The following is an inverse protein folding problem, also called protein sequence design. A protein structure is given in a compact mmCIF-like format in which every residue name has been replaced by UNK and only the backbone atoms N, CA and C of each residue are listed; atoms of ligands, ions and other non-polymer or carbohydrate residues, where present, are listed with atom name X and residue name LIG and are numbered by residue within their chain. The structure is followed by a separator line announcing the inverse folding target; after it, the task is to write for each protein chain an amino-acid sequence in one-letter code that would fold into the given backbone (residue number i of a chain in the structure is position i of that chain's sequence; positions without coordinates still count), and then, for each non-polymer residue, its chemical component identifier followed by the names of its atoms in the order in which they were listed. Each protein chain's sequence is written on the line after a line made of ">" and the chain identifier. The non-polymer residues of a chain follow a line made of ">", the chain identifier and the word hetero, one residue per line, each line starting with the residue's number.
data_IF_907846820060
#
_entry.id   IF_907846820060
#
_cell.length_a   1.000
_cell.length_b   1.000
_cell.length_c   1.000
_cell.angle_alpha   90.00
_cell.angle_beta   90.00
_cell.angle_gamma   90.00
#
_symmetry.space_group_name_H-M   'P 1'
#
loop_
_entity.id
_entity.type
_entity.pdbx_description
1 polymer ?
#
# COMPACT_ATOMS: atom_id res chain seq x y z
N UNK A 1 -20.20 35.42 -63.72
CA UNK A 1 -21.29 35.06 -63.16
C UNK A 1 -20.08 33.54 -62.25
N UNK A 2 -20.44 33.58 -61.01
CA UNK A 2 -19.82 32.69 -59.71
C UNK A 2 -20.89 31.09 -59.84
N UNK A 3 -20.02 30.74 -58.71
CA UNK A 3 -20.86 29.27 -58.44
C UNK A 3 -19.78 27.89 -58.60
N UNK A 4 -19.11 27.23 -57.69
CA UNK A 4 -19.33 27.10 -56.31
C UNK A 4 -18.71 25.73 -56.58
N UNK A 5 -17.61 25.42 -55.46
CA UNK A 5 -16.92 24.24 -55.29
C UNK A 5 -17.44 23.30 -54.08
N UNK A 6 -17.13 22.11 -53.53
CA UNK A 6 -17.25 21.84 -52.09
C UNK A 6 -18.90 21.01 -52.22
N UNK A 7 -18.88 19.98 -51.77
CA UNK A 7 -18.61 18.73 -50.35
C UNK A 7 -18.62 17.33 -50.86
N UNK A 8 -17.97 16.53 -50.24
CA UNK A 8 -17.25 15.37 -50.15
C UNK A 8 -16.66 15.04 -48.93
N UNK A 9 -15.80 15.56 -47.66
CA UNK A 9 -14.97 14.82 -47.17
C UNK A 9 -15.00 14.90 -45.80
N UNK A 10 -16.44 15.12 -44.86
CA UNK A 10 -16.40 15.08 -43.68
C UNK A 10 -16.67 14.09 -43.13
N UNK A 11 -17.12 12.74 -43.45
CA UNK A 11 -17.84 11.74 -42.96
C UNK A 11 -16.63 10.70 -42.89
N UNK A 12 -15.58 10.78 -42.99
CA UNK A 12 -14.90 9.85 -43.08
C UNK A 12 -13.41 9.92 -41.59
N UNK A 13 -13.32 11.55 -42.02
CA UNK A 13 -12.31 11.81 -40.47
C UNK A 13 -13.08 11.91 -38.95
N UNK A 14 -14.34 11.88 -39.27
CA UNK A 14 -15.22 11.96 -37.53
C UNK A 14 -15.06 10.29 -37.53
N UNK A 15 -15.20 9.37 -37.99
CA UNK A 15 -15.29 8.12 -37.58
C UNK A 15 -13.77 7.51 -37.13
N UNK A 16 -12.73 7.71 -37.85
CA UNK A 16 -11.43 7.40 -36.95
C UNK A 16 -11.35 8.23 -36.37
N UNK A 17 -11.55 9.34 -35.66
CA UNK A 17 -11.23 10.11 -34.69
C UNK A 17 -12.00 9.66 -33.69
N UNK A 18 -13.50 9.14 -33.59
CA UNK A 18 -14.43 8.61 -33.00
C UNK A 18 -13.76 7.16 -31.98
N UNK A 19 -12.75 6.56 -33.53
CA UNK A 19 -12.34 4.95 -33.12
C UNK A 19 -11.00 5.21 -32.55
N UNK A 20 -9.71 6.31 -32.74
CA UNK A 20 -8.96 6.36 -31.65
C UNK A 20 -9.71 7.03 -30.31
N UNK A 21 -10.57 8.01 -30.49
CA UNK A 21 -10.99 8.40 -28.76
C UNK A 21 -11.78 7.30 -28.34
N UNK A 22 -11.92 6.03 -28.71
CA UNK A 22 -12.55 5.33 -28.07
C UNK A 22 -11.36 4.07 -27.31
N UNK A 23 -10.82 3.78 -28.84
CA UNK A 23 -9.37 3.14 -28.26
C UNK A 23 -8.64 3.93 -27.56
N UNK A 24 -8.51 4.85 -27.23
CA UNK A 24 -7.27 5.60 -26.08
C UNK A 24 -8.30 5.51 -24.61
N UNK A 25 -9.43 5.63 -24.95
CA UNK A 25 -10.65 5.52 -23.69
C UNK A 25 -10.45 4.24 -23.06
N UNK A 26 -10.84 3.44 -23.81
CA UNK A 26 -10.23 1.82 -23.65
C UNK A 26 -9.15 1.79 -22.73
N UNK A 27 -8.21 1.49 -23.77
CA UNK A 27 -6.41 1.25 -22.36
C UNK A 27 -6.65 2.65 -21.49
N UNK A 28 -7.53 3.51 -21.30
CA UNK A 28 -7.31 4.65 -20.11
C UNK A 28 -8.40 3.89 -19.22
N UNK A 29 -9.10 2.70 -19.47
CA UNK A 29 -10.16 2.42 -18.79
C UNK A 29 -9.31 0.57 -18.10
N UNK A 30 -8.73 0.08 -19.31
CA UNK A 30 -7.89 -0.82 -18.90
C UNK A 30 -6.10 -0.83 -18.24
N UNK A 31 -6.06 0.57 -18.27
CA UNK A 31 -4.97 1.11 -17.22
C UNK A 31 -5.92 1.41 -15.77
N UNK A 32 -6.57 2.00 -15.95
CA UNK A 32 -7.29 2.36 -14.60
C UNK A 32 -7.62 1.11 -13.68
N UNK A 33 -7.98 0.21 -14.23
CA UNK A 33 -8.80 -0.84 -13.86
C UNK A 33 -7.26 -1.82 -13.67
N UNK A 34 -6.01 -1.74 -13.97
CA UNK A 34 -4.68 -2.63 -13.25
C UNK A 34 -3.78 -1.57 -12.34
N UNK A 35 -4.19 -0.25 -12.55
CA UNK A 35 -3.57 0.83 -11.20
C UNK A 35 -4.16 0.49 -10.02
N UNK A 36 -5.33 0.15 -9.49
CA UNK A 36 -5.85 0.20 -7.60
C UNK A 36 -5.42 -1.18 -7.00
N UNK A 37 -4.70 -2.02 -8.04
CA UNK A 37 -3.96 -3.19 -7.22
C UNK A 37 -2.71 -3.31 -7.40
N UNK A 38 -2.22 -2.69 -7.49
CA UNK A 38 -0.49 -2.44 -7.65
C UNK A 38 -0.34 -1.28 -6.34
N UNK A 39 0.97 -1.72 -5.56
CA UNK A 39 1.46 -0.96 -4.54
C UNK A 39 2.00 0.56 -5.02
N UNK A 40 1.85 1.56 -3.85
CA UNK A 40 2.81 2.42 -3.84
C UNK A 40 4.18 2.38 -4.60
N UNK A 41 4.60 3.54 -5.70
CA UNK A 41 5.98 3.48 -6.23
C UNK A 41 6.96 2.48 -5.04
N UNK A 42 8.34 2.27 -5.49
CA UNK A 42 9.33 1.70 -4.12
C UNK A 42 9.26 0.45 -3.68
N UNK A 43 7.98 -0.13 -4.43
CA UNK A 43 7.97 -1.73 -4.50
C UNK A 43 7.69 -2.74 -6.06
N UNK A 44 8.83 -3.59 -6.12
CA UNK A 44 8.76 -4.11 -7.14
C UNK A 44 8.49 -5.72 -6.77
N UNK A 45 7.80 -6.30 -8.31
CA UNK A 45 7.02 -7.57 -8.06
C UNK A 45 8.21 -8.63 -8.25
N UNK A 46 8.13 -9.37 -7.10
CA UNK A 46 8.98 -10.60 -6.78
C UNK A 46 8.82 -11.86 -7.41
N UNK A 47 7.56 -11.78 -7.09
CA UNK A 47 7.01 -14.03 -7.75
C UNK A 47 5.75 -13.39 -8.17
N UNK A 48 5.74 -14.00 -9.10
CA UNK A 48 3.64 -14.34 -9.33
C UNK A 48 3.44 -15.67 -9.13
N UNK A 49 2.20 -15.80 -8.33
CA UNK A 49 1.67 -17.54 -8.41
C UNK A 49 0.47 -17.52 -9.08
N UNK A 50 -0.18 -18.63 -9.46
CA UNK A 50 -1.56 -18.76 -10.36
C UNK A 50 -2.19 -19.85 -9.05
N UNK A 51 -3.45 -20.00 -8.44
CA UNK A 51 -3.78 -20.88 -8.31
C UNK A 51 -4.12 -22.31 -8.56
N UNK A 52 -3.67 -23.27 -8.00
CA UNK A 52 -4.23 -24.52 -8.53
C UNK A 52 -5.36 -24.86 -6.86
N UNK A 53 -6.19 -25.74 -7.57
CA UNK A 53 -7.50 -26.40 -6.31
C UNK A 53 -7.88 -25.35 -5.46
N UNK A 54 -8.11 -24.24 -6.24
CA UNK A 54 -8.68 -23.14 -4.92
C UNK A 54 -9.78 -23.47 -4.55
N UNK A 55 -10.29 -23.37 -3.49
CA UNK A 55 -11.31 -24.22 -3.03
C UNK A 55 -11.90 -22.55 -1.66
N UNK A 56 -12.97 -22.35 -1.76
CA UNK A 56 -13.91 -21.61 -0.73
C UNK A 56 -14.75 -21.86 -0.62
N UNK A 57 -14.78 -22.20 1.13
CA UNK A 57 -15.63 -23.13 1.89
C UNK A 57 -17.10 -22.23 2.16
N UNK A 58 -18.25 -22.55 2.06
CA UNK A 58 -19.04 -21.37 3.14
C UNK A 58 -19.83 -22.60 3.87
N UNK A 59 -20.35 -22.15 4.90
CA UNK A 59 -21.38 -22.75 6.48
C UNK A 59 -22.85 -22.15 5.92
N UNK A 60 -23.80 -22.87 5.65
CA UNK A 60 -25.12 -22.29 5.77
C UNK A 60 -25.63 -21.59 7.52
N UNK A 61 -25.88 -19.98 7.61
CA UNK A 61 -26.25 -19.42 9.03
C UNK A 61 -27.06 -20.27 9.34
N UNK A 62 -27.18 -21.16 10.61
CA UNK A 62 -28.85 -21.76 10.98
C UNK A 62 -29.30 -20.21 11.63
N UNK A 63 -28.96 -19.29 11.93
CA UNK A 63 -30.15 -18.14 12.11
C UNK A 63 -30.38 -16.91 11.26
N UNK A 64 -30.19 -17.17 9.98
CA UNK A 64 -30.60 -16.54 8.95
C UNK A 64 -30.61 -17.36 7.56
N UNK A 65 -30.57 -18.52 7.99
CA UNK A 65 -30.77 -19.10 6.13
C UNK A 65 -29.84 -18.82 5.23
N UNK A 66 -28.62 -18.49 5.31
CA UNK A 66 -27.72 -17.34 4.60
C UNK A 66 -26.46 -18.60 4.37
N UNK A 67 -25.79 -18.29 3.01
CA UNK A 67 -24.47 -18.44 2.92
C UNK A 67 -23.39 -18.07 3.52
N UNK A 68 -22.57 -18.26 4.38
CA UNK A 68 -21.42 -17.14 4.62
C UNK A 68 -20.25 -17.79 4.52
N UNK A 69 -19.29 -16.68 3.95
CA UNK A 69 -17.48 -18.15 3.41
C UNK A 69 -17.19 -18.41 5.01
N UNK A 70 -16.79 -19.33 5.01
CA UNK A 70 -15.99 -20.13 6.26
C UNK A 70 -14.25 -20.47 6.37
N UNK A 71 -13.98 -20.38 5.62
CA UNK A 71 -12.47 -21.10 4.38
C UNK A 71 -12.15 -20.85 3.56
N UNK A 72 -11.61 -20.04 2.86
CA UNK A 72 -10.46 -20.00 2.00
C UNK A 72 -9.26 -21.30 1.55
N UNK A 73 -8.93 -21.82 0.86
CA UNK A 73 -6.99 -22.69 0.82
C UNK A 73 -6.94 -22.86 -0.46
N UNK A 74 -5.95 -22.91 -1.24
CA UNK A 74 -5.42 -23.06 -2.52
C UNK A 74 -3.92 -23.52 -2.30
N UNK A 75 -3.47 -24.19 -3.50
CA UNK A 75 -2.02 -24.08 -3.74
C UNK A 75 -1.82 -23.50 -4.83
N UNK A 76 -0.33 -23.07 -4.65
CA UNK A 76 0.58 -22.05 -5.75
C UNK A 76 1.24 -22.40 -6.16
N UNK A 77 0.67 -22.50 -7.54
CA UNK A 77 2.13 -22.16 -9.04
C UNK A 77 2.84 -21.37 -8.91
N UNK A 78 3.97 -21.40 -9.69
CA UNK A 78 4.31 -20.14 -10.29
C UNK A 78 4.33 -20.14 -11.80
N UNK A 79 3.73 -18.99 -11.92
CA UNK A 79 3.33 -18.44 -13.14
C UNK A 79 4.53 -18.52 -14.13
N UNK A 80 5.86 -18.58 -14.17
CA UNK A 80 6.80 -18.60 -14.78
C UNK A 80 6.81 -20.14 -15.09
N UNK A 81 6.62 -21.11 -14.40
CA UNK A 81 6.36 -22.39 -13.97
C UNK A 81 5.68 -23.37 -13.71
N UNK A 82 3.97 -23.34 -14.53
CA UNK A 82 3.36 -23.65 -13.95
C UNK A 82 3.07 -24.99 -13.88
N UNK A 83 4.38 -25.93 -13.11
CA UNK A 83 4.35 -27.31 -12.70
C UNK A 83 4.93 -26.94 -11.11
N UNK A 84 5.43 -25.84 -11.16
CA UNK A 84 6.18 -25.86 -9.91
C UNK A 84 5.29 -25.41 -8.70
N UNK A 85 5.12 -25.87 -8.00
CA UNK A 85 4.86 -25.75 -6.84
C UNK A 85 5.37 -24.78 -5.61
N UNK A 86 5.61 -23.32 -5.47
CA UNK A 86 5.78 -22.44 -4.27
C UNK A 86 5.45 -22.14 -3.49
N UNK A 87 3.71 -22.72 -2.82
CA UNK A 87 3.25 -22.47 -1.92
C UNK A 87 2.44 -22.92 -1.87
N UNK A 88 1.03 -22.35 -0.32
CA UNK A 88 0.16 -22.20 -0.33
C UNK A 88 -0.71 -21.41 -0.09
N UNK A 89 -1.70 -21.12 -0.21
CA UNK A 89 -2.51 -20.00 0.20
C UNK A 89 -3.78 -20.28 1.22
N UNK A 90 -3.98 -19.67 2.13
CA UNK A 90 -5.52 -20.19 3.54
C UNK A 90 -6.00 -18.65 4.19
N UNK A 91 -7.00 -18.38 4.23
CA UNK A 91 -7.52 -17.83 4.99
C UNK A 91 -8.86 -18.29 6.16
N UNK A 92 -9.31 -17.62 6.82
CA UNK A 92 -10.18 -17.95 7.88
C UNK A 92 -11.26 -16.43 8.25
N UNK A 93 -12.28 -16.82 7.38
CA UNK A 93 -13.16 -15.73 7.86
C UNK A 93 -13.68 -16.26 9.23
N UNK A 94 -13.25 -15.31 10.10
CA UNK A 94 -14.03 -15.59 11.13
C UNK A 94 -15.14 -14.32 11.79
N UNK A 95 -16.45 -15.03 11.84
CA UNK A 95 -17.57 -13.78 11.27
C UNK A 95 -17.97 -12.84 12.57
N UNK A 96 -16.75 -13.03 13.82
CA UNK A 96 -16.94 -12.24 15.58
C UNK A 96 -15.77 -11.29 15.15
N UNK A 97 -14.88 -11.31 14.11
CA UNK A 97 -13.82 -10.00 14.04
C UNK A 97 -14.08 -9.40 13.25
N UNK A 98 -13.49 -8.08 13.37
CA UNK A 98 -13.12 -7.32 12.55
C UNK A 98 -12.15 -7.04 12.51
N UNK A 99 -10.58 -8.20 12.07
CA UNK A 99 -9.72 -8.39 11.38
C UNK A 99 -9.86 -7.97 10.20
N UNK A 100 -8.93 -7.25 9.74
CA UNK A 100 -8.43 -6.58 8.56
C UNK A 100 -7.46 -8.02 7.82
N UNK A 101 -7.48 -8.77 8.85
CA UNK A 101 -6.98 -10.18 7.85
C UNK A 101 -7.15 -10.50 6.85
N UNK A 102 -6.52 -10.80 5.91
CA UNK A 102 -6.54 -11.10 4.42
C UNK A 102 -6.33 -12.72 4.06
N UNK A 103 -5.76 -13.22 5.32
CA UNK A 103 -5.24 -14.74 4.68
C UNK A 103 -3.58 -15.08 5.03
N UNK A 104 -3.22 -16.11 5.04
CA UNK A 104 -1.62 -16.02 4.89
C UNK A 104 -0.91 -17.10 3.98
N UNK A 105 -0.27 -16.91 3.37
CA UNK A 105 0.49 -17.26 2.22
C UNK A 105 1.56 -17.85 2.84
N UNK A 106 1.85 -19.57 2.83
CA UNK A 106 2.98 -19.96 2.95
C UNK A 106 3.71 -20.60 1.77
N UNK A 107 5.13 -19.95 1.67
CA UNK A 107 5.84 -19.99 0.60
C UNK A 107 6.73 -21.04 0.92
N UNK A 108 7.31 -21.74 -0.01
CA UNK A 108 8.29 -22.97 0.03
C UNK A 108 9.61 -22.20 -0.19
N UNK A 109 10.35 -22.08 0.74
CA UNK A 109 11.98 -21.55 0.66
C UNK A 109 12.77 -22.12 -0.29
N UNK A 110 13.79 -21.78 -0.89
CA UNK A 110 14.83 -21.85 -2.04
C UNK A 110 15.72 -23.01 -1.28
N UNK A 111 16.86 -23.42 -1.66
CA UNK A 111 17.74 -24.06 -0.65
C UNK A 111 18.60 -23.32 -0.04
N UNK A 112 19.03 -22.24 -0.49
CA UNK A 112 19.67 -21.09 -0.12
C UNK A 112 18.75 -20.76 0.91
N UNK A 113 17.96 -19.77 1.04
CA UNK A 113 16.88 -19.45 2.24
C UNK A 113 16.58 -20.56 3.37
N UNK A 114 16.23 -21.82 2.90
CA UNK A 114 16.48 -22.73 4.01
C UNK A 114 17.53 -22.90 4.66
N UNK A 115 19.15 -22.82 3.89
CA UNK A 115 20.27 -23.11 4.62
C UNK A 115 20.05 -21.93 5.76
N UNK A 116 19.73 -20.92 5.46
CA UNK A 116 19.84 -19.66 5.94
C UNK A 116 18.74 -19.64 7.04
N UNK A 117 17.87 -20.05 7.10
CA UNK A 117 16.54 -19.90 7.90
C UNK A 117 16.49 -21.15 8.53
N UNK A 118 16.87 -22.15 8.29
CA UNK A 118 16.39 -23.86 8.81
C UNK A 118 15.04 -23.81 8.56
N UNK A 119 14.33 -23.24 7.99
CA UNK A 119 13.21 -23.53 7.78
C UNK A 119 13.00 -23.85 6.17
N UNK A 120 12.19 -25.28 5.62
CA UNK A 120 11.85 -25.03 4.36
C UNK A 120 10.29 -24.19 3.95
N UNK A 121 9.78 -23.61 4.79
CA UNK A 121 9.17 -22.21 4.30
C UNK A 121 9.00 -21.48 5.15
N UNK A 122 8.52 -20.43 4.51
CA UNK A 122 8.41 -19.21 5.22
C UNK A 122 6.79 -18.37 5.01
N UNK A 123 6.67 -18.19 5.89
CA UNK A 123 4.66 -17.06 6.38
C UNK A 123 4.63 -15.85 6.06
N UNK A 124 4.04 -15.36 5.74
CA UNK A 124 3.45 -13.99 5.22
C UNK A 124 2.20 -13.71 5.64
N UNK A 125 1.20 -13.04 6.45
CA UNK A 125 -0.07 -12.92 6.73
C UNK A 125 -0.13 -11.34 6.32
N UNK A 126 -1.59 -10.68 5.14
CA UNK A 126 -2.26 -9.78 4.55
C UNK A 126 -3.02 -9.14 5.40
N UNK A 127 -2.82 -7.49 5.79
CA UNK A 127 -3.98 -6.99 5.79
C UNK A 127 -4.89 -6.08 4.88
N UNK A 128 -5.87 -6.26 4.57
CA UNK A 128 -6.80 -5.31 2.93
C UNK A 128 -6.51 -4.31 3.27
N UNK A 129 -6.33 -3.48 1.91
CA UNK A 129 -5.94 -1.92 1.73
C UNK A 129 -7.35 -2.06 1.05
N UNK A 130 -7.73 -2.25 -0.02
CA UNK A 130 -8.50 -2.21 -1.09
C UNK A 130 -9.23 -3.61 -1.68
N UNK A 131 -10.24 -3.64 -1.85
CA UNK A 131 -10.23 -4.31 -3.10
C UNK A 131 -11.87 -3.93 -3.90
N UNK A 132 -12.32 -5.29 -5.07
CA UNK A 132 -13.36 -4.11 -5.94
C UNK A 132 -14.51 -4.44 -4.95
N UNK A 133 -15.80 -3.34 -4.65
CA UNK A 133 -17.15 -3.60 -4.40
C UNK A 133 -17.75 -4.82 -4.32
N UNK A 134 -17.41 -6.05 -5.14
CA UNK A 134 -17.92 -7.27 -4.92
C UNK A 134 -18.20 -7.74 -3.67
N UNK A 135 -18.65 -7.51 -3.13
CA UNK A 135 -18.74 -8.12 -1.92
C UNK A 135 -20.03 -9.36 -1.81
N UNK A 136 -20.44 -8.98 -2.84
CA UNK A 136 -22.26 -10.05 -3.08
C UNK A 136 -22.16 -11.43 -3.21
N UNK A 137 -20.42 -11.80 -3.10
CA UNK A 137 -20.21 -13.70 -2.81
C UNK A 137 -18.88 -13.44 -1.78
N UNK A 138 -18.19 -12.56 -1.28
CA UNK A 138 -17.35 -12.95 0.13
C UNK A 138 -16.06 -12.85 -0.57
N UNK A 139 -15.80 -12.88 -1.99
CA UNK A 139 -14.43 -13.27 -2.66
C UNK A 139 -14.23 -12.37 -3.71
N UNK A 140 -13.14 -11.47 -3.54
CA UNK A 140 -12.83 -10.70 -4.82
C UNK A 140 -11.78 -9.77 -5.24
N UNK A 141 -11.21 -9.27 -6.22
CA UNK A 141 -9.53 -9.00 -6.15
C UNK A 141 -9.36 -7.95 -4.84
N UNK A 142 -8.53 -8.17 -4.86
CA UNK A 142 -7.84 -7.02 -3.22
C UNK A 142 -6.20 -6.51 -3.33
N UNK A 143 -5.78 -5.85 -2.79
CA UNK A 143 -3.90 -5.31 -2.57
C UNK A 143 -3.90 -5.37 -0.84
N UNK A 144 -3.19 -5.80 -0.39
CA UNK A 144 -2.67 -6.33 0.91
C UNK A 144 -1.91 -5.78 1.13
N UNK A 145 -1.68 -5.48 2.26
CA UNK A 145 0.01 -4.87 3.19
C UNK A 145 0.39 -6.08 3.85
N UNK A 146 1.50 -6.66 4.25
CA UNK A 146 2.38 -7.79 5.24
C UNK A 146 1.84 -6.59 6.04
N UNK A 147 1.21 -7.95 7.18
CA UNK A 147 0.93 -7.69 8.19
C UNK A 147 1.78 -8.56 9.51
N UNK A 148 2.61 -9.72 9.22
CA UNK A 148 3.23 -10.23 9.75
C UNK A 148 3.70 -11.07 8.88
N UNK A 149 5.30 -11.33 9.43
CA UNK A 149 6.12 -12.51 8.99
C UNK A 149 6.53 -13.90 9.81
N UNK A 150 6.82 -14.71 9.49
CA UNK A 150 6.96 -16.20 10.31
C UNK A 150 8.26 -16.60 9.47
N UNK A 151 9.38 -17.16 10.16
CA UNK A 151 10.41 -17.90 9.46
C UNK A 151 11.07 -16.61 8.33
N UNK A 152 12.58 -16.69 8.53
CA UNK A 152 13.16 -16.71 7.54
C UNK A 152 12.96 -16.73 5.69
N UNK A 153 13.18 -16.54 4.98
CA UNK A 153 13.63 -16.73 3.48
C UNK A 153 12.67 -16.03 2.47
N UNK A 154 11.71 -16.75 1.64
CA UNK A 154 11.50 -16.67 0.33
C UNK A 154 10.07 -15.54 0.83
N UNK A 155 9.59 -15.55 2.16
CA UNK A 155 8.14 -14.29 2.23
C UNK A 155 8.74 -13.34 3.02
N UNK A 156 10.21 -13.76 3.64
CA UNK A 156 10.45 -12.49 4.49
C UNK A 156 10.44 -11.32 3.77
N UNK A 157 11.01 -10.86 2.83
CA UNK A 157 10.54 -9.45 2.38
C UNK A 157 9.53 -9.05 1.67
N UNK A 158 8.53 -9.84 1.64
CA UNK A 158 6.99 -9.42 0.97
C UNK A 158 6.55 -8.03 1.44
N UNK A 159 6.37 -6.98 1.01
CA UNK A 159 5.91 -6.01 1.26
C UNK A 159 4.01 -5.91 0.89
N UNK A 160 3.63 -6.02 -0.06
CA UNK A 160 2.56 -6.42 -0.71
C UNK A 160 1.95 -7.17 -1.39
N UNK A 161 0.80 -7.74 -1.41
CA UNK A 161 0.42 -8.85 -2.22
C UNK A 161 -1.29 -8.40 -3.02
N UNK A 162 -1.16 -8.51 -3.83
CA UNK A 162 -2.55 -8.49 -4.43
C UNK A 162 -3.25 -9.83 -5.33
N UNK A 163 -4.11 -9.81 -5.08
CA UNK A 163 -4.96 -11.17 -6.05
C UNK A 163 -6.05 -10.43 -6.57
N UNK A 164 -5.76 -10.74 -7.78
CA UNK A 164 -6.47 -9.70 -9.32
C UNK A 164 -7.03 -11.83 -10.15
N UNK A 165 -7.73 -10.99 -11.28
CA UNK A 165 -8.41 -11.87 -11.92
C UNK A 165 -9.41 -12.94 -11.40
N UNK A 166 -9.36 -12.78 -10.05
CA UNK A 166 -10.53 -13.68 -9.20
C UNK A 166 -11.70 -14.11 -10.37
N UNK A 167 -12.16 -15.47 -10.02
CA UNK A 167 -13.10 -16.01 -10.50
C UNK A 167 -13.80 -17.51 -9.49
N UNK A 168 -14.92 -17.33 -9.09
CA UNK A 168 -15.52 -17.79 -8.78
C UNK A 168 -16.18 -18.77 -9.39
N UNK A 169 -16.44 -20.07 -9.81
CA UNK A 169 -17.07 -21.03 -11.10
C UNK A 169 -18.28 -21.19 -10.69
N UNK A 170 -18.88 -21.06 -9.80
CA UNK A 170 -20.29 -21.23 -9.37
C UNK A 170 -20.48 -20.54 -7.65
N UNK A 171 -20.84 -19.19 -7.55
CA UNK A 171 -21.09 -18.89 -6.08
C UNK A 171 -22.36 -19.33 -5.92
N UNK A 172 -22.76 -19.74 -4.78
CA UNK A 172 -24.24 -20.48 -4.24
C UNK A 172 -25.24 -19.21 -4.65
N UNK A 173 -25.96 -19.43 -5.44
CA UNK A 173 -27.61 -18.31 -5.93
C UNK A 173 -27.66 -18.03 -4.04
N UNK A 174 -28.29 -17.11 -3.68
CA UNK A 174 -28.49 -15.94 -2.62
C UNK A 174 -29.93 -17.39 -2.23
N UNK A 175 -30.07 -18.12 -2.53
CA UNK A 175 -31.11 -19.21 -2.21
C UNK A 175 -30.93 -19.29 -0.42
N UNK A 176 -31.82 -19.04 0.11
CA UNK A 176 -31.96 -19.65 1.43
C UNK A 176 -31.02 -21.19 1.56
N UNK A 177 -30.02 -21.56 2.42
CA UNK A 177 -29.17 -22.69 2.70
C UNK A 177 -30.34 -23.43 3.69
N UNK A 178 -30.28 -24.46 3.09
CA UNK A 178 -31.11 -25.52 4.43
C UNK A 178 -30.26 -26.04 5.40
N UNK A 179 -30.06 -25.55 6.60
CA UNK A 179 -28.89 -26.25 7.75
C UNK A 179 -28.88 -27.24 8.13
N UNK A 180 -30.47 -27.69 7.71
CA UNK A 180 -30.41 -29.34 8.08
C UNK A 180 -30.00 -30.53 6.98
N UNK A 181 -29.78 -30.00 5.70
CA UNK A 181 -29.48 -30.48 4.74
C UNK A 181 -27.48 -30.31 4.11
N UNK A 182 -27.59 -28.92 3.72
CA UNK A 182 -26.53 -28.35 3.37
C UNK A 182 -25.51 -27.35 4.61
N UNK A 183 -25.52 -28.05 5.46
CA UNK A 183 -24.32 -27.71 6.03
C UNK A 183 -22.99 -26.60 5.85
N UNK A 184 -22.37 -27.45 4.71
CA UNK A 184 -21.52 -26.76 3.97
C UNK A 184 -21.09 -27.18 2.50
N UNK A 185 -20.67 -25.86 1.59
CA UNK A 185 -20.32 -26.61 1.00
C UNK A 185 -18.98 -25.95 0.26
N UNK A 186 -18.53 -26.49 -0.76
CA UNK A 186 -17.19 -25.90 -1.25
C UNK A 186 -17.04 -25.71 -2.93
N UNK A 187 -16.63 -24.43 -3.14
CA UNK A 187 -16.67 -23.89 -4.84
C UNK A 187 -15.44 -23.36 -5.00
N UNK A 188 -15.07 -24.37 -6.24
CA UNK A 188 -13.87 -23.88 -6.59
C UNK A 188 -13.56 -22.48 -7.05
N UNK A 189 -11.84 -21.89 -7.07
CA UNK A 189 -11.97 -20.57 -7.61
C UNK A 189 -10.25 -20.19 -8.53
N UNK A 190 -10.08 -19.88 -8.75
CA UNK A 190 -9.02 -19.05 -9.52
C UNK A 190 -8.81 -17.61 -9.48
N UNK A 191 -7.13 -17.22 -9.47
CA UNK A 191 -6.87 -16.33 -9.10
C UNK A 191 -5.60 -16.25 -9.50
N UNK A 192 -5.07 -14.67 -9.87
CA UNK A 192 -3.44 -14.49 -9.26
C UNK A 192 -2.92 -13.83 -8.49
N UNK A 193 -2.12 -14.67 -8.02
CA UNK A 193 -1.65 -13.26 -6.93
C UNK A 193 -0.02 -12.84 -7.25
N UNK A 194 0.06 -11.71 -7.14
CA UNK A 194 1.43 -10.80 -7.19
C UNK A 194 1.79 -10.47 -5.95
N UNK A 195 3.20 -11.34 -5.80
CA UNK A 195 4.08 -10.80 -4.55
C UNK A 195 4.98 -9.68 -4.43
N UNK A 196 4.73 -8.30 -4.27
CA UNK A 196 5.72 -7.17 -4.54
C UNK A 196 6.72 -7.41 -2.70
N UNK A 197 8.34 -6.97 -2.92
CA UNK A 197 8.82 -6.38 -2.38
C UNK A 197 9.68 -5.23 -2.15
N UNK A 198 9.68 -4.65 -0.88
CA UNK A 198 10.03 -3.28 -0.42
C UNK A 198 11.54 -2.97 -1.62
N UNK A 199 12.17 -1.95 -2.24
CA UNK A 199 13.00 -2.12 -2.87
C UNK A 199 13.85 -1.74 -1.70
N UNK A 200 15.13 -2.05 -2.99
CA UNK A 200 16.67 -1.30 -1.68
C UNK A 200 16.96 0.41 -2.19
N UNK A 201 16.31 0.47 -3.16
CA UNK A 201 16.55 2.22 -3.95
C UNK A 201 15.28 2.80 -3.63
N UNK A 202 15.57 3.98 -3.74
CA UNK A 202 13.89 4.89 -3.78
C UNK A 202 13.48 4.91 -4.97
N UNK A 203 12.17 5.13 -5.10
CA UNK A 203 11.96 5.49 -6.74
C UNK A 203 12.23 6.89 -7.12
N UNK A 204 11.70 6.91 -8.55
CA UNK A 204 12.25 8.13 -9.33
C UNK A 204 11.12 9.12 -8.40
N UNK A 205 11.72 10.18 -8.28
CA UNK A 205 11.05 11.43 -7.93
C UNK A 205 10.92 12.82 -8.15
N UNK A 206 9.39 13.45 -7.96
CA UNK A 206 9.73 14.95 -8.91
C UNK A 206 10.86 15.74 -8.11
N UNK A 207 10.99 16.64 -9.21
CA UNK A 207 12.53 17.69 -9.36
C UNK A 207 12.80 18.35 -7.40
N UNK A 208 11.38 18.43 -7.27
CA UNK A 208 12.15 19.26 -5.74
C UNK A 208 12.00 18.28 -4.65
N UNK A 209 11.65 17.14 -4.45
CA UNK A 209 12.36 16.28 -3.85
C UNK A 209 13.46 15.22 -4.21
N UNK A 210 14.40 16.09 -5.13
CA UNK A 210 15.72 15.35 -5.40
C UNK A 210 16.60 15.31 -4.78
N UNK A 211 16.74 14.16 -4.49
CA UNK A 211 18.43 14.42 -3.46
C UNK A 211 19.90 14.73 -4.36
N UNK A 212 20.80 15.40 -3.81
CA UNK A 212 21.96 15.81 -5.25
C UNK A 212 22.68 14.13 -5.02
N UNK A 213 23.44 14.24 -6.42
CA UNK A 213 24.16 13.37 -7.07
C UNK A 213 25.09 12.47 -5.84
N UNK A 214 25.84 13.62 -5.02
CA UNK A 214 26.49 13.09 -4.21
C UNK A 214 26.57 12.85 -2.97
N UNK A 215 25.30 12.73 -2.61
CA UNK A 215 24.49 12.13 -1.76
C UNK A 215 23.99 10.38 -1.85
N UNK A 216 24.35 9.58 -1.18
CA UNK A 216 24.09 7.54 -1.22
C UNK A 216 23.10 7.34 -0.25
N UNK A 217 21.73 6.85 -0.60
CA UNK A 217 20.80 5.74 0.38
C UNK A 217 21.77 5.00 1.42
N UNK A 218 21.81 5.48 2.60
CA UNK A 218 21.72 4.68 3.83
C UNK A 218 21.30 3.20 3.63
N UNK A 219 19.33 3.60 4.13
CA UNK A 219 18.55 2.26 4.24
C UNK A 219 17.30 3.38 4.13
N UNK A 220 16.29 2.04 3.29
CA UNK A 220 14.86 2.05 3.32
C UNK A 220 14.13 1.68 4.73
N UNK A 221 13.58 2.15 5.34
CA UNK A 221 12.42 2.18 6.50
C UNK A 221 11.29 2.10 5.94
N UNK A 222 10.29 1.15 6.41
CA UNK A 222 8.55 0.89 6.65
C UNK A 222 8.21 1.57 7.67
N UNK A 223 7.57 2.72 7.14
CA UNK A 223 7.17 3.46 8.31
C UNK A 223 5.18 3.52 8.29
N UNK A 224 5.02 2.96 9.53
CA UNK A 224 3.07 2.61 9.46
C UNK A 224 3.09 3.30 10.74
N UNK A 225 1.77 4.12 10.41
CA UNK A 225 1.13 4.72 12.15
C UNK A 225 0.17 5.80 11.59
N UNK A 226 0.02 6.59 12.15
CA UNK A 226 -1.24 7.64 11.70
C UNK A 226 -1.16 9.04 11.71
N UNK A 227 -1.62 9.96 10.80
CA UNK A 227 -1.81 11.17 10.88
C UNK A 227 -2.70 11.83 11.46
N UNK A 228 -2.43 12.92 12.22
CA UNK A 228 -3.07 13.57 13.44
C UNK A 228 -3.27 15.19 12.30
N UNK A 229 -4.86 15.31 12.43
CA UNK A 229 -5.35 16.87 12.07
C UNK A 229 -5.89 17.50 12.98
N UNK A 230 -5.84 18.74 12.81
CA UNK A 230 -6.76 19.34 13.34
C UNK A 230 -7.70 20.49 12.38
N UNK A 231 -9.15 20.60 12.56
CA UNK A 231 -10.16 20.99 12.03
C UNK A 231 -9.73 22.99 12.39
N UNK A 232 -9.09 23.73 10.93
CA UNK A 232 -8.94 25.04 11.18
C UNK A 232 -10.61 25.48 10.87
N UNK A 233 -11.10 25.88 11.92
CA UNK A 233 -12.67 27.12 11.30
C UNK A 233 -12.10 28.32 10.29
N UNK A 234 -10.80 28.85 10.60
CA UNK A 234 -10.98 29.65 10.06
C UNK A 234 -10.56 29.36 8.28
N UNK A 235 -9.87 28.38 8.09
CA UNK A 235 -9.79 28.31 6.51
C UNK A 235 -10.89 27.10 6.17
N UNK A 236 -12.26 26.65 6.84
CA UNK A 236 -12.42 25.47 6.78
C UNK A 236 -11.80 24.24 6.58
N UNK A 237 -11.29 23.81 6.93
CA UNK A 237 -10.35 22.78 6.26
C UNK A 237 -9.42 22.11 7.55
N UNK A 238 -8.81 20.80 7.16
CA UNK A 238 -8.69 20.33 7.76
C UNK A 238 -6.80 19.70 7.79
N UNK A 239 -6.12 20.53 8.78
CA UNK A 239 -4.41 20.85 8.84
C UNK A 239 -4.49 19.67 9.38
N UNK A 240 -2.73 18.92 8.51
CA UNK A 240 -2.10 18.09 9.65
C UNK A 240 -1.42 19.50 10.18
N UNK A 241 -0.87 18.60 11.82
CA UNK A 241 -0.14 18.66 12.74
C UNK A 241 0.81 17.72 13.29
N UNK A 242 0.18 16.66 13.24
CA UNK A 242 1.49 15.46 13.73
C UNK A 242 1.15 14.44 12.73
N UNK A 243 2.76 13.76 12.80
CA UNK A 243 2.44 12.57 12.12
C UNK A 243 3.29 11.52 12.90
N UNK A 244 2.86 10.30 13.43
CA UNK A 244 3.66 9.24 14.49
C UNK A 244 3.67 8.38 13.98
N UNK A 245 4.67 7.17 13.59
CA UNK A 245 4.87 6.06 12.77
C UNK A 245 6.02 5.34 13.68
N UNK A 246 5.47 3.81 13.71
CA UNK A 246 6.50 2.61 14.31
C UNK A 246 7.58 2.53 12.86
N UNK A 247 8.70 2.30 13.04
CA UNK A 247 9.80 2.01 11.92
C UNK A 247 9.95 0.25 11.88
N UNK A 248 9.72 -0.41 11.02
CA UNK A 248 9.94 -1.41 10.32
C UNK A 248 10.58 -2.04 8.81
N UNK A 249 11.88 -2.98 9.40
CA UNK A 249 12.47 -3.26 7.80
C UNK A 249 11.42 -3.50 6.72
N UNK A 250 10.22 -3.86 7.14
CA UNK A 250 9.78 -4.78 5.94
C UNK A 250 7.54 -4.34 6.55
N UNK A 251 7.12 -4.18 5.79
CA UNK A 251 5.57 -4.24 6.09
C UNK A 251 5.42 -5.37 7.20
N UNK A 252 4.86 -5.32 8.04
CA UNK A 252 4.28 -6.47 9.05
C UNK A 252 5.82 -7.14 9.75
N UNK A 253 7.04 -6.60 9.79
CA UNK A 253 8.28 -7.33 10.12
C UNK A 253 8.84 -6.88 11.12
N UNK A 254 10.16 -6.83 11.23
CA UNK A 254 10.67 -6.40 13.04
C UNK A 254 10.63 -4.76 12.76
N UNK A 255 10.11 -4.47 14.49
CA UNK A 255 9.75 -3.19 14.94
C UNK A 255 11.52 -2.65 14.88
N UNK A 256 12.55 -1.89 14.48
CA UNK A 256 13.53 -1.22 14.50
C UNK A 256 13.28 -0.07 15.30
N UNK A 257 12.18 1.23 15.18
CA UNK A 257 12.18 2.38 15.75
C UNK A 257 11.00 3.40 15.72
N UNK A 258 10.93 4.34 15.49
CA UNK A 258 10.01 5.45 15.85
C UNK A 258 9.94 6.55 14.31
N UNK A 259 9.07 6.50 13.92
CA UNK A 259 9.39 8.31 13.44
C UNK A 259 8.27 9.17 14.05
N UNK A 260 9.06 10.23 13.95
CA UNK A 260 7.76 11.72 14.22
C UNK A 260 8.08 12.62 13.48
N UNK A 261 6.82 13.20 13.10
CA UNK A 261 7.33 14.86 12.20
C UNK A 261 5.94 15.64 12.88
N UNK A 262 6.33 16.50 13.09
CA UNK A 262 5.88 18.29 13.52
C UNK A 262 5.52 18.91 13.07
N UNK A 263 4.61 19.55 12.74
CA UNK A 263 4.10 20.80 12.02
C UNK A 263 4.04 21.68 13.22
N UNK A 264 4.73 23.06 12.96
CA UNK A 264 5.07 23.98 14.09
C UNK A 264 3.86 25.08 13.02
N UNK A 265 2.45 24.94 13.74
CA UNK A 265 1.71 26.24 13.75
C UNK A 265 2.58 27.43 14.34
N UNK A 266 3.15 28.40 13.42
CA UNK A 266 2.99 29.60 14.59
C UNK A 266 1.67 29.91 13.78
N UNK A 267 0.42 30.71 14.84
CA UNK A 267 -0.77 30.91 13.93
C UNK A 267 -0.60 32.70 13.51
N UNK A 268 0.03 32.10 12.49
CA UNK A 268 -0.02 33.57 11.01
C UNK A 268 -0.76 33.08 9.94
N UNK A 269 -1.80 34.15 9.74
CA UNK A 269 -3.21 33.89 8.97
C UNK A 269 -2.39 34.68 7.51
N UNK A 270 -1.89 33.21 7.17
CA UNK A 270 -1.60 33.05 5.62
C UNK A 270 -1.91 31.66 4.65
N UNK A 271 -2.54 31.21 4.12
CA UNK A 271 -2.43 29.90 3.60
C UNK A 271 -1.63 29.35 2.79
N UNK A 272 -0.14 30.09 2.98
CA UNK A 272 0.64 29.71 2.46
C UNK A 272 1.71 28.75 3.11
N UNK A 273 1.82 27.44 2.36
CA UNK A 273 3.06 26.65 3.22
C UNK A 273 4.04 26.90 3.13
N UNK A 274 4.53 28.14 3.83
CA UNK A 274 5.45 28.88 4.03
C UNK A 274 6.98 27.96 4.95
N UNK A 275 7.67 27.75 4.34
CA UNK A 275 9.18 27.62 5.00
C UNK A 275 9.45 28.53 6.25
N UNK A 276 8.61 29.27 6.80
CA UNK A 276 9.42 29.92 8.13
C UNK A 276 8.99 29.29 9.55
N UNK A 277 7.98 27.98 9.56
CA UNK A 277 7.56 27.25 10.45
C UNK A 277 8.65 25.53 10.29
N UNK A 278 9.66 25.58 11.00
CA UNK A 278 10.02 24.30 10.29
C UNK A 278 9.71 23.24 10.95
N UNK A 279 8.98 22.71 10.29
CA UNK A 279 8.27 21.20 10.46
C UNK A 279 9.38 20.54 10.88
N UNK A 280 9.20 19.58 11.62
CA UNK A 280 10.76 18.95 12.50
C UNK A 280 9.90 17.55 12.26
N UNK A 281 10.86 16.43 11.67
CA UNK A 281 11.05 15.34 11.51
C UNK A 281 12.18 14.33 11.77
N UNK A 282 12.00 13.47 12.66
CA UNK A 282 13.04 12.80 13.25
C UNK A 282 12.43 11.23 13.03
N UNK A 283 14.12 10.51 12.81
CA UNK A 283 13.74 9.26 12.67
C UNK A 283 14.25 8.59 14.04
N UNK A 284 14.21 7.31 14.79
CA UNK A 284 14.97 6.76 15.87
C UNK A 284 14.80 5.69 15.61
N UNK A 285 15.96 5.15 15.94
CA UNK A 285 16.06 3.88 15.70
C UNK A 285 16.41 3.39 17.48
N UNK A 286 15.62 2.28 17.96
CA UNK A 286 15.73 1.74 18.77
C UNK A 286 16.66 0.72 19.00
N UNK A 287 18.06 1.25 19.04
CA UNK A 287 19.14 -0.45 19.27
C UNK A 287 20.26 0.53 20.44
N UNK A 288 20.43 -0.57 21.22
CA UNK A 288 21.87 -0.26 21.96
C UNK A 288 22.87 0.77 20.89
N UNK A 289 23.19 0.99 19.90
CA UNK A 289 23.89 1.47 18.99
C UNK A 289 23.10 2.11 17.73
N UNK A 290 22.11 2.64 18.24
CA UNK A 290 20.91 3.17 17.30
C UNK A 290 20.90 4.74 16.99
N UNK A 291 20.16 5.30 15.87
CA UNK A 291 20.59 6.58 15.59
C UNK A 291 19.16 7.31 15.45
N UNK A 292 19.94 8.25 16.47
CA UNK A 292 18.88 9.48 15.96
C UNK A 292 19.02 10.75 14.77
N UNK A 293 17.97 10.69 13.90
CA UNK A 293 18.26 11.91 12.92
C UNK A 293 17.04 12.80 12.46
N UNK A 294 17.41 13.87 12.91
CA UNK A 294 15.91 15.03 12.43
C UNK A 294 16.23 16.71 11.58
N UNK A 295 15.73 15.98 10.73
CA UNK A 295 15.53 17.28 9.55
C UNK A 295 14.48 18.33 9.45
N UNK A 296 14.96 19.23 9.13
CA UNK A 296 13.32 20.52 9.06
C UNK A 296 12.99 20.25 7.54
N UNK A 297 11.72 20.10 7.26
CA UNK A 297 11.41 20.29 5.73
C UNK A 297 11.29 21.40 4.73
N UNK A 298 12.21 20.57 3.68
CA UNK A 298 12.70 20.81 2.66
C UNK A 298 11.92 21.42 1.47
N UNK A 299 11.17 20.50 1.34
CA UNK A 299 10.22 20.00 0.06
C UNK A 299 9.29 19.19 -0.16
N UNK A 300 7.98 19.42 -0.25
CA UNK A 300 7.30 19.01 -0.37
C UNK A 300 6.29 18.98 -2.08
N UNK A 301 5.62 17.40 -2.27
CA UNK A 301 5.19 17.47 -3.54
C UNK A 301 3.20 18.03 -3.42
N UNK A 302 2.67 19.00 -4.58
CA UNK A 302 1.38 19.58 -4.06
C UNK A 302 0.42 18.24 -4.54
N UNK A 303 0.64 17.59 -4.92
CA UNK A 303 -0.27 16.02 -4.80
C UNK A 303 0.71 14.84 -4.73
N UNK A 304 0.12 13.47 -3.95
CA UNK A 304 0.81 12.21 -4.10
C UNK A 304 0.70 12.07 -5.56
N UNK A 305 1.16 11.17 -5.70
CA UNK A 305 1.53 10.04 -6.35
C UNK A 305 0.31 9.12 -6.71
N UNK A 306 -0.27 8.68 -6.00
CA UNK A 306 -1.80 7.96 -5.56
C UNK A 306 -2.49 8.73 -5.02
N UNK A 307 -4.11 8.94 -5.81
CA UNK A 307 -5.09 9.83 -6.09
C UNK A 307 -5.69 10.04 -4.27
N UNK A 308 -5.39 9.33 -3.14
CA UNK A 308 -5.50 8.64 -2.09
C UNK A 308 -4.69 8.84 -0.58
N UNK A 309 -3.24 9.58 -0.92
CA UNK A 309 -2.08 9.09 -0.27
C UNK A 309 -1.47 10.25 0.15
N UNK A 310 -1.04 10.80 1.31
CA UNK A 310 -0.32 11.61 1.91
C UNK A 310 0.59 12.19 0.81
N UNK A 311 1.21 13.69 0.54
CA UNK A 311 2.04 14.05 -0.23
C UNK A 311 3.33 13.75 0.03
N UNK A 312 4.99 13.17 -0.55
CA UNK A 312 6.12 13.32 -1.06
C UNK A 312 6.65 14.07 0.22
N UNK A 313 7.53 14.16 0.74
CA UNK A 313 8.84 14.91 1.30
C UNK A 313 10.14 14.69 1.73
N UNK A 314 10.53 15.79 1.43
CA UNK A 314 12.26 15.90 1.45
C UNK A 314 12.07 16.34 2.62
N UNK A 315 13.52 16.30 3.71
CA UNK A 315 13.71 16.56 4.91
C UNK A 315 15.27 17.15 4.69
N UNK A 316 15.92 18.13 5.27
CA UNK A 316 17.02 18.33 5.19
C UNK A 316 17.41 17.94 6.57
N UNK A 317 18.99 17.21 6.78
CA UNK A 317 18.69 16.88 8.53
C UNK A 317 19.74 18.25 8.76
N UNK A 318 19.35 18.19 10.06
CA UNK A 318 20.19 19.60 10.80
C UNK A 318 20.69 18.97 12.15
N UNK A 319 19.98 17.46 12.59
CA UNK A 319 20.84 16.85 13.88
C UNK A 319 20.57 15.52 13.71
N UNK A 320 22.06 14.78 13.80
CA UNK A 320 21.91 13.78 14.05
C UNK A 320 23.26 13.02 15.11
N UNK A 321 22.42 11.93 15.92
CA UNK A 321 23.27 11.61 17.26
C UNK A 321 23.44 10.22 16.70
N UNK A 322 24.06 9.14 17.87
CA UNK A 322 24.04 7.81 18.23
C UNK A 322 25.20 7.44 17.27
N UNK A 323 25.39 5.91 17.82
CA UNK A 323 26.88 5.02 17.24
C UNK A 323 27.05 5.04 15.97
N UNK A 324 25.72 4.70 15.07
CA UNK A 324 26.11 4.48 13.72
C UNK A 324 26.41 5.41 12.97
N UNK A 325 26.19 6.93 13.44
CA UNK A 325 26.43 8.67 12.86
C UNK A 325 28.08 8.14 12.68
N UNK A 326 28.83 8.08 13.68
CA UNK A 326 30.14 7.58 13.67
C UNK A 326 30.37 6.87 12.28
N UNK A 327 30.04 5.73 12.29
CA UNK A 327 30.39 4.87 11.47
C UNK A 327 30.08 4.88 9.67
N UNK A 328 28.90 5.61 9.73
CA UNK A 328 27.88 5.92 8.44
C UNK A 328 28.48 7.11 8.08
N UNK A 329 29.09 7.75 8.78
CA UNK A 329 28.92 9.94 8.42
C UNK A 329 27.93 10.36 8.59
N UNK A 330 28.19 11.35 8.40
CA UNK A 330 26.89 12.72 8.79
C UNK A 330 25.52 12.30 7.83
N UNK A 331 24.60 11.93 8.21
CA UNK A 331 22.99 12.06 7.49
C UNK A 331 23.27 13.25 6.58
N UNK A 332 22.52 13.43 5.86
CA UNK A 332 22.23 14.76 4.90
C UNK A 332 20.94 14.81 4.71
N UNK A 333 19.83 14.08 4.13
CA UNK A 333 18.23 13.94 3.90
C UNK A 333 17.64 12.68 4.36
N UNK A 334 16.58 12.98 4.72
CA UNK A 334 15.10 11.84 4.94
C UNK A 334 14.00 12.55 4.10
N UNK A 335 14.10 11.45 3.40
CA UNK A 335 12.73 11.84 2.07
C UNK A 335 11.67 11.01 2.84
N UNK A 336 10.33 11.06 2.40
CA UNK A 336 9.14 10.26 2.82
C UNK A 336 8.45 9.88 1.62
N UNK A 337 8.84 9.15 1.31
CA UNK A 337 8.27 8.19 -0.03
C UNK A 337 7.14 7.34 -0.10
N UNK A 338 6.26 6.79 -1.13
CA UNK A 338 5.48 5.59 -1.44
C UNK A 338 4.57 5.36 -0.04
N UNK A 339 4.03 6.80 -0.32
CA UNK A 339 2.60 6.92 0.99
C UNK A 339 1.30 6.62 0.56
N UNK A 340 0.55 5.58 1.18
CA UNK A 340 -0.44 4.91 1.49
C UNK A 340 -1.44 5.55 2.56
N UNK A 341 -2.22 6.02 1.83
CA UNK A 341 -3.74 6.28 3.16
C UNK A 341 -3.37 7.94 3.77
N UNK A 342 -3.57 7.61 4.63
CA UNK A 342 -2.99 9.31 5.29
C UNK A 342 -3.92 10.62 5.20
N UNK A 343 -4.96 10.53 4.20
CA UNK A 343 -5.41 11.76 3.98
C UNK A 343 -6.55 11.98 5.23
N UNK A 344 -7.09 13.54 5.47
CA UNK A 344 -8.37 13.95 6.26
C UNK A 344 -9.60 13.52 5.70
N UNK A 345 -10.29 13.59 6.61
CA UNK A 345 -11.76 12.92 6.04
C UNK A 345 -12.55 13.73 4.97
N UNK A 346 -13.25 13.19 4.00
CA UNK A 346 -13.96 13.69 2.95
C UNK A 346 -14.45 14.71 3.66
N UNK A 347 -15.41 14.33 4.09
CA UNK A 347 -16.95 15.09 4.70
C UNK A 347 -16.56 16.31 5.61
N UNK A 348 -16.47 17.74 5.13
CA UNK A 348 -16.78 18.68 5.43
C UNK A 348 -18.34 19.14 6.21
N UNK A 349 -18.28 18.84 7.05
CA UNK A 349 -20.03 18.55 8.24
C UNK A 349 -19.68 19.29 9.76
N UNK A 350 -20.20 20.02 9.95
CA UNK A 350 -20.97 20.91 11.34
C UNK A 350 -21.10 20.21 12.51
N UNK A 351 -21.37 18.99 11.92
CA UNK A 351 -21.82 18.52 13.02
C UNK A 351 -21.31 17.75 14.13
N UNK A 352 -19.80 17.71 14.17
CA UNK A 352 -18.96 17.38 15.04
C UNK A 352 -18.36 17.86 16.05
N UNK A 353 -19.39 19.25 16.16
CA UNK A 353 -18.92 20.62 17.19
C UNK A 353 -19.04 20.39 18.48
N UNK A 354 -18.63 18.91 18.99
CA UNK A 354 -19.14 19.49 20.70
C UNK A 354 -18.15 18.85 21.32
N UNK A 355 -17.04 18.31 20.71
CA UNK A 355 -15.24 18.23 21.48
C UNK A 355 -14.37 19.02 20.87
N UNK A 356 -13.50 19.09 21.54
CA UNK A 356 -11.95 20.19 20.65
C UNK A 356 -11.20 18.83 19.66
N UNK A 357 -11.92 18.13 18.75
CA UNK A 357 -11.81 17.18 17.96
C UNK A 357 -10.57 17.16 16.76
N UNK A 358 -9.51 16.31 16.71
CA UNK A 358 -8.61 16.05 16.51
C UNK A 358 -8.95 14.51 15.57
N UNK A 359 -8.93 14.21 13.84
CA UNK A 359 -9.17 13.51 13.17
C UNK A 359 -7.54 12.65 13.48
N UNK A 360 -7.87 11.08 13.20
CA UNK A 360 -6.79 10.40 13.00
C UNK A 360 -6.63 9.27 11.79
N UNK A 361 -5.62 9.73 10.58
CA UNK A 361 -5.75 8.63 9.63
C UNK A 361 -5.06 8.18 9.74
N UNK A 362 -5.16 6.65 9.41
CA UNK A 362 -3.85 5.58 9.39
C UNK A 362 -3.25 5.75 8.12
N UNK A 363 -1.85 5.81 8.14
CA UNK A 363 -1.10 5.32 7.14
C UNK A 363 0.18 4.71 6.67
N UNK A 364 0.80 4.44 6.22
CA UNK A 364 1.97 3.98 5.56
C UNK A 364 3.04 5.02 4.67
N UNK A 365 4.13 4.31 4.68
CA UNK A 365 5.15 5.44 3.54
C UNK A 365 6.36 4.55 3.91
N UNK A 366 7.65 4.72 2.92
CA UNK A 366 8.71 4.35 2.59
C UNK A 366 9.67 5.47 3.20
N UNK A 367 10.80 5.37 4.56
CA UNK A 367 11.20 6.92 4.65
C UNK A 367 12.74 6.29 4.83
N UNK A 368 13.40 6.88 3.42
CA UNK A 368 15.23 6.78 2.79
C UNK A 368 15.71 7.79 3.95
N UNK A 369 16.80 7.69 4.07
CA UNK A 369 18.05 8.15 4.28
C UNK A 369 19.11 8.16 4.11
N UNK A 370 19.75 9.27 3.51
CA UNK A 370 20.95 9.95 2.90
C UNK A 370 21.87 9.85 3.77
N UNK A 371 23.38 9.74 2.85
CA UNK A 371 24.48 10.16 3.48
C UNK A 371 25.78 11.15 2.20
N UNK A 372 26.31 12.22 2.74
CA UNK A 372 26.99 12.50 1.78
C UNK A 372 28.52 11.80 1.42
N UNK A 373 28.47 11.52 0.30
CA UNK A 373 29.61 10.18 0.14
C UNK A 373 30.78 11.28 0.88
N UNK A 374 31.62 10.40 1.33
CA UNK A 374 33.23 10.52 1.56
C UNK A 374 34.06 10.58 0.67
N UNK A 375 34.81 11.55 0.07
CA UNK A 375 35.47 11.64 -0.77
C UNK A 375 37.03 11.59 -0.30
#
# INVERSE_FOLDING_TARGET
>A
MAKDAATCSHNCTVTLAVLAVAMTFSHLQFLMCSAVFTPPPGNSLAMRAIVLDGKLKYVCSERSAQWRPLHVRATLLSSENHTKVIGFYSSNHNIYSSSSHTGTWTLKNNEGDMAESNHATSLVAGRRLVSTNDEKHGFSDFLAEASSHLFDGSARRVSYISQTKTKLLKAPSRSRCRADTDRMISIPFTAVYNFWTQDTLPPQVPRPLMVPTEHHVVQGFFAKGVVRFRYDNNTKSWREYRVLARLYDVPGGLQLGGFSYSISSTISSQPSYSLDSPSLACININNPNGIRVCGKQKAVTSSSSQESSLPWRLFQVTTSSGYMQKVLGPFSFIQMLSTWGGLPPQTSTSKMMSTPYGWKSQFSSILWIYTKSRR
#
